data_IF_357120977479
#
_entry.id   IF_357120977479
#
_cell.length_a   1.000
_cell.length_b   1.000
_cell.length_c   1.000
_cell.angle_alpha   90.00
_cell.angle_beta   90.00
_cell.angle_gamma   90.00
#
_symmetry.space_group_name_H-M   'P 1'
#
loop_
_entity.id
_entity.type
_entity.pdbx_description
1 polymer ?
#
# COMPACT_ATOMS: atom_id res chain seq x y z
N UNK A 1 17.13 -2.16 -81.38
CA UNK A 1 16.56 -2.53 -79.78
C UNK A 1 17.15 -2.09 -78.74
N UNK A 2 16.88 -0.98 -77.86
CA UNK A 2 17.38 -0.56 -76.61
C UNK A 2 16.63 -1.44 -75.40
N UNK A 3 17.26 -1.63 -74.69
CA UNK A 3 16.98 -2.19 -73.60
C UNK A 3 17.47 -1.43 -72.39
N UNK A 4 15.91 -0.99 -71.78
CA UNK A 4 15.91 0.18 -71.16
C UNK A 4 16.21 -0.89 -69.56
N UNK A 5 17.21 -0.73 -68.58
CA UNK A 5 17.75 -0.64 -67.62
C UNK A 5 16.84 -0.45 -66.20
N UNK A 6 16.07 -0.71 -65.48
CA UNK A 6 15.51 -0.17 -64.02
C UNK A 6 16.37 0.10 -63.18
N UNK A 7 16.22 1.35 -63.06
CA UNK A 7 16.93 2.05 -61.26
C UNK A 7 16.54 1.27 -60.34
N UNK A 8 17.47 0.95 -59.44
CA UNK A 8 17.58 -0.11 -57.55
C UNK A 8 16.71 1.48 -57.01
N UNK A 9 15.93 2.70 -57.17
CA UNK A 9 15.62 3.22 -56.06
C UNK A 9 14.28 3.33 -55.37
N UNK A 10 14.19 1.86 -55.03
CA UNK A 10 12.72 2.17 -54.17
C UNK A 10 12.64 1.36 -53.57
N UNK A 11 13.93 0.74 -52.73
CA UNK A 11 13.97 -0.08 -51.05
C UNK A 11 14.54 0.17 -49.85
N UNK A 12 14.45 1.78 -49.95
CA UNK A 12 14.88 2.24 -48.60
C UNK A 12 13.80 2.63 -47.49
N UNK A 13 12.28 2.71 -47.60
CA UNK A 13 11.47 3.11 -47.45
C UNK A 13 10.63 2.30 -46.33
N UNK A 14 11.26 1.07 -45.60
CA UNK A 14 10.56 0.38 -44.77
C UNK A 14 11.11 -0.33 -43.45
N UNK A 15 12.06 0.23 -43.32
CA UNK A 15 12.71 -0.08 -41.92
C UNK A 15 12.96 0.81 -40.73
N UNK A 16 12.18 1.78 -40.56
CA UNK A 16 12.48 2.56 -39.00
C UNK A 16 10.49 2.96 -38.19
N UNK A 17 10.15 1.67 -38.22
CA UNK A 17 9.33 1.71 -37.48
C UNK A 17 9.17 0.82 -36.26
N UNK A 18 9.86 0.34 -35.93
CA UNK A 18 9.93 -0.97 -34.50
C UNK A 18 11.17 -0.67 -33.46
N UNK A 19 10.88 0.39 -32.90
CA UNK A 19 11.66 0.80 -31.87
C UNK A 19 10.84 1.52 -30.75
N UNK A 20 9.99 2.23 -30.73
CA UNK A 20 8.82 2.40 -29.34
C UNK A 20 8.60 0.93 -28.47
N UNK A 21 9.25 0.35 -28.14
CA UNK A 21 8.83 -0.36 -27.00
C UNK A 21 9.03 0.46 -25.56
N UNK A 22 7.93 1.19 -25.48
CA UNK A 22 7.56 1.57 -23.94
C UNK A 22 7.67 0.60 -22.87
N UNK A 23 8.28 0.34 -22.20
CA UNK A 23 8.79 -0.14 -21.18
C UNK A 23 7.67 0.35 -20.13
N UNK A 24 6.84 -0.12 -20.11
CA UNK A 24 5.53 0.31 -19.22
C UNK A 24 6.18 -0.47 -17.76
N UNK A 25 7.15 -0.17 -17.07
CA UNK A 25 7.79 -0.90 -15.91
C UNK A 25 6.30 -0.42 -14.93
N UNK A 26 5.60 -2.03 -15.04
CA UNK A 26 4.61 -2.32 -13.89
C UNK A 26 5.15 -1.87 -12.47
N UNK A 27 4.74 -1.04 -11.92
CA UNK A 27 5.33 -0.71 -10.17
C UNK A 27 5.08 -2.46 -9.80
N UNK A 28 5.82 -2.62 -9.32
CA UNK A 28 5.71 -3.70 -8.08
C UNK A 28 4.92 -3.25 -6.87
N UNK A 29 3.94 -4.12 -6.50
CA UNK A 29 3.04 -3.75 -5.68
C UNK A 29 3.81 -3.95 -4.69
N UNK A 30 3.25 -3.29 -3.66
CA UNK A 30 3.72 -3.42 -2.13
C UNK A 30 4.51 -4.47 -1.52
N UNK A 31 3.24 -5.59 -1.98
CA UNK A 31 3.04 -6.79 -1.25
C UNK A 31 4.26 -8.03 -2.37
N UNK A 32 5.35 -7.81 -3.00
CA UNK A 32 5.96 -8.22 -3.91
C UNK A 32 7.50 -7.57 -3.44
N UNK A 33 7.52 -6.45 -3.06
CA UNK A 33 8.72 -5.67 -1.86
C UNK A 33 9.13 -6.91 -0.89
N UNK A 34 10.73 -6.77 -0.65
CA UNK A 34 10.77 -7.54 0.26
C UNK A 34 10.69 -6.37 1.77
N UNK A 35 10.06 -7.38 2.86
CA UNK A 35 10.08 -7.22 4.50
C UNK A 35 11.33 -6.79 4.73
N UNK A 36 11.40 -5.59 5.19
CA UNK A 36 12.58 -5.04 6.34
C UNK A 36 12.18 -4.77 8.17
N UNK A 37 13.18 -5.42 8.79
CA UNK A 37 12.70 -4.95 10.25
C UNK A 37 13.73 -4.59 10.90
N UNK A 38 13.36 -3.42 11.59
CA UNK A 38 14.15 -2.96 12.73
C UNK A 38 13.49 -3.32 13.69
N UNK A 39 14.32 -3.49 14.76
CA UNK A 39 13.70 -3.94 16.27
C UNK A 39 15.45 -3.89 17.42
N UNK A 40 14.31 -3.28 18.77
CA UNK A 40 15.82 -3.63 19.58
C UNK A 40 16.37 -5.16 19.88
N UNK A 41 15.35 -6.40 19.80
CA UNK A 41 15.56 -7.65 20.19
C UNK A 41 14.28 -8.56 18.65
N UNK A 42 15.47 -9.36 18.30
CA UNK A 42 14.77 -10.36 17.44
C UNK A 42 14.86 -11.84 17.97
N UNK A 43 14.13 -12.93 17.63
CA UNK A 43 13.70 -14.10 18.25
C UNK A 43 13.39 -14.78 16.99
N UNK A 44 14.49 -16.03 16.17
CA UNK A 44 13.72 -17.12 15.60
C UNK A 44 13.29 -18.36 15.90
N UNK A 45 12.26 -18.58 15.92
CA UNK A 45 11.89 -20.04 16.48
C UNK A 45 11.42 -20.88 15.42
N UNK A 46 12.41 -22.01 14.90
CA UNK A 46 12.00 -23.16 13.68
C UNK A 46 11.37 -23.82 13.89
N UNK A 47 10.78 -24.05 15.37
CA UNK A 47 9.73 -25.47 15.72
C UNK A 47 8.53 -24.77 15.22
N UNK A 48 8.56 -23.55 15.51
CA UNK A 48 6.98 -22.86 15.44
C UNK A 48 6.94 -21.99 14.06
N UNK A 49 7.62 -22.00 13.21
CA UNK A 49 8.69 -21.53 12.00
C UNK A 49 8.00 -19.55 12.41
N UNK A 50 8.29 -19.19 13.23
CA UNK A 50 8.05 -17.44 14.04
C UNK A 50 9.32 -16.79 13.87
N UNK A 51 9.05 -15.78 13.43
CA UNK A 51 9.89 -14.73 14.04
C UNK A 51 9.38 -13.74 14.94
N UNK A 52 9.97 -13.30 16.35
CA UNK A 52 9.44 -12.35 17.09
C UNK A 52 10.56 -11.28 17.36
N UNK A 53 10.02 -9.70 16.89
CA UNK A 53 10.56 -8.55 17.27
C UNK A 53 10.13 -7.85 18.33
N UNK A 54 10.88 -7.25 19.22
CA UNK A 54 10.14 -6.60 20.35
C UNK A 54 11.39 -5.43 20.54
N UNK A 55 10.19 -4.32 20.77
CA UNK A 55 11.01 -3.03 21.24
C UNK A 55 11.48 -1.75 19.91
N UNK A 56 10.83 -0.75 19.90
CA UNK A 56 10.68 0.19 18.92
C UNK A 56 10.51 -0.64 17.33
N UNK A 57 9.66 -1.43 17.16
CA UNK A 57 9.88 -2.08 16.09
C UNK A 57 9.68 -1.10 14.77
N UNK A 58 10.18 -0.99 13.58
CA UNK A 58 10.00 -0.79 12.56
C UNK A 58 9.75 -1.45 11.05
N UNK A 59 8.66 -2.14 10.25
CA UNK A 59 8.34 -3.00 9.62
C UNK A 59 8.25 -2.36 8.56
N UNK A 60 9.09 -2.32 7.08
CA UNK A 60 8.67 -1.68 6.00
C UNK A 60 8.80 -2.80 4.82
N UNK A 61 7.61 -2.72 4.02
CA UNK A 61 7.36 -3.56 2.57
C UNK A 61 7.06 -2.29 1.59
N UNK A 62 7.87 -2.18 0.82
CA UNK A 62 7.59 -0.89 -0.04
C UNK A 62 7.19 0.50 0.46
N UNK A 63 5.85 1.05 0.05
CA UNK A 63 5.33 1.94 0.62
C UNK A 63 4.46 1.76 2.30
N UNK A 64 4.41 0.75 2.31
CA UNK A 64 4.03 0.25 4.09
C UNK A 64 4.90 -0.03 4.52
N UNK A 65 4.33 1.09 6.19
CA UNK A 65 5.26 1.08 7.12
C UNK A 65 4.99 1.10 8.19
N UNK A 66 4.72 -0.01 9.23
CA UNK A 66 4.25 -0.35 10.52
C UNK A 66 5.36 -0.10 11.54
N UNK A 67 4.63 1.12 12.70
CA UNK A 67 5.41 1.34 14.22
C UNK A 67 5.09 0.42 15.07
N UNK A 68 5.09 -0.66 16.19
CA UNK A 68 4.64 -1.22 16.83
C UNK A 68 5.98 -1.37 17.93
N UNK A 69 5.24 -2.20 19.24
CA UNK A 69 6.00 -2.41 20.31
C UNK A 69 6.83 -3.51 20.33
N UNK A 70 5.82 -4.48 19.50
CA UNK A 70 5.86 -5.85 19.59
C UNK A 70 5.49 -6.32 17.79
N UNK A 71 6.18 -7.32 17.11
CA UNK A 71 5.84 -7.98 15.87
C UNK A 71 6.52 -9.36 16.01
N UNK A 72 5.56 -10.12 15.63
CA UNK A 72 5.12 -11.37 15.36
C UNK A 72 5.30 -11.69 13.65
N UNK A 73 6.16 -12.95 12.83
CA UNK A 73 5.76 -12.92 11.44
C UNK A 73 5.87 -14.57 11.36
N UNK A 74 4.85 -14.99 10.84
CA UNK A 74 4.47 -16.02 10.85
C UNK A 74 4.95 -16.71 9.47
N UNK A 75 5.54 -17.85 9.48
CA UNK A 75 6.17 -18.07 7.90
C UNK A 75 5.34 -19.46 7.75
N UNK A 76 5.34 -19.91 6.28
CA UNK A 76 4.83 -20.77 5.74
C UNK A 76 5.72 -21.17 4.33
N UNK A 77 6.12 -22.65 4.12
CA UNK A 77 7.11 -22.66 3.51
C UNK A 77 8.04 -21.82 2.33
N UNK A 78 8.34 -21.24 3.75
CA UNK A 78 9.41 -19.90 4.10
C UNK A 78 9.11 -18.01 3.61
N UNK A 79 7.74 -18.72 3.69
CA UNK A 79 7.54 -17.42 2.88
C UNK A 79 7.02 -16.30 4.21
N UNK A 80 6.60 -14.94 4.46
CA UNK A 80 6.46 -14.45 5.51
C UNK A 80 4.31 -14.51 5.38
N UNK A 81 3.81 -15.18 5.57
CA UNK A 81 2.04 -15.32 5.72
C UNK A 81 1.19 -14.72 6.28
N UNK A 82 1.88 -14.23 7.69
CA UNK A 82 1.40 -13.06 8.41
C UNK A 82 2.07 -12.46 9.45
N UNK A 83 1.78 -11.21 9.95
CA UNK A 83 2.15 -10.51 9.93
C UNK A 83 1.74 -10.00 11.50
N UNK A 84 1.96 -10.03 12.75
CA UNK A 84 0.91 -10.06 13.81
C UNK A 84 1.91 -8.53 14.77
N UNK A 85 1.40 -7.54 14.82
CA UNK A 85 1.92 -6.88 15.11
C UNK A 85 1.31 -5.89 16.84
N UNK A 86 1.88 -5.68 18.03
CA UNK A 86 0.85 -5.02 18.59
C UNK A 86 1.76 -3.88 19.38
N UNK A 87 1.04 -2.83 19.99
CA UNK A 87 1.35 -1.63 20.60
C UNK A 87 0.48 -1.15 21.20
N UNK A 88 1.22 0.29 22.59
CA UNK A 88 -0.11 1.28 22.59
C UNK A 88 -0.09 2.22 22.23
N UNK A 89 -0.87 1.84 20.62
CA UNK A 89 -1.02 2.16 19.79
C UNK A 89 -0.20 1.61 18.49
N UNK A 90 0.04 0.44 18.00
CA UNK A 90 0.44 0.63 16.60
C UNK A 90 0.15 1.08 15.79
N UNK A 91 0.93 1.47 14.93
CA UNK A 91 0.43 2.55 13.66
C UNK A 91 1.07 2.43 12.02
N UNK A 92 0.20 2.73 11.23
CA UNK A 92 0.29 1.92 9.96
C UNK A 92 0.52 2.83 8.58
N UNK A 93 1.23 2.94 8.03
CA UNK A 93 1.23 4.11 6.67
C UNK A 93 1.18 3.48 5.29
N UNK A 94 0.62 3.92 4.95
CA UNK A 94 0.61 3.46 2.87
C UNK A 94 0.94 4.84 2.11
N UNK A 95 1.52 4.70 1.17
CA UNK A 95 1.49 5.57 0.02
C UNK A 95 0.60 4.81 -0.69
N UNK A 96 -0.59 4.55 -1.71
CA UNK A 96 -1.51 3.97 -2.16
C UNK A 96 -0.77 4.36 -3.45
N UNK A 97 -0.29 5.03 -4.41
CA UNK A 97 0.42 5.23 -5.39
C UNK A 97 0.91 6.69 -5.52
N UNK A 98 1.73 6.71 -6.56
CA UNK A 98 2.68 8.04 -6.60
C UNK A 98 1.93 8.95 -6.61
N UNK A 99 1.92 10.02 -5.86
CA UNK A 99 1.93 11.28 -5.69
C UNK A 99 -0.01 11.68 -4.66
N UNK A 100 -0.11 10.34 -4.55
CA UNK A 100 -1.67 9.98 -3.47
C UNK A 100 -1.32 10.70 -2.25
N UNK A 101 -1.79 11.11 -1.37
CA UNK A 101 -2.37 11.05 0.21
C UNK A 101 -1.85 9.94 0.97
N UNK A 102 -1.16 9.80 2.02
CA UNK A 102 -0.80 8.76 2.80
C UNK A 102 -2.04 8.21 3.42
N UNK A 103 -2.41 6.61 3.22
CA UNK A 103 -3.53 6.29 4.37
C UNK A 103 -2.31 5.81 5.57
N UNK A 104 -3.06 6.47 6.87
CA UNK A 104 -2.80 5.97 7.86
C UNK A 104 -3.52 5.72 8.75
N UNK A 105 -2.94 4.49 9.55
CA UNK A 105 -4.01 3.98 10.37
C UNK A 105 -3.27 4.00 11.85
N UNK A 106 -3.83 3.48 13.07
CA UNK A 106 -3.78 3.01 13.97
C UNK A 106 -4.50 1.68 15.56
N UNK A 107 -4.46 1.23 15.64
CA UNK A 107 -4.69 0.12 16.71
C UNK A 107 -4.10 -0.46 17.81
N UNK A 108 -4.67 -1.49 19.11
CA UNK A 108 -3.70 -1.85 19.77
C UNK A 108 -3.13 -3.53 19.22
N UNK A 109 -3.60 -3.91 18.12
CA UNK A 109 -3.36 -4.92 17.41
C UNK A 109 -3.52 -5.01 15.94
N UNK A 110 -2.75 -5.48 15.42
CA UNK A 110 -2.82 -5.54 13.30
C UNK A 110 -2.41 -6.88 13.13
N UNK A 111 -2.77 -7.11 12.14
CA UNK A 111 -2.51 -8.27 11.22
C UNK A 111 -2.49 -8.02 9.75
N UNK A 112 -1.34 -8.37 9.27
CA UNK A 112 -1.13 -7.79 7.54
C UNK A 112 -0.34 -9.15 6.96
N UNK A 113 -1.43 -9.60 6.65
CA UNK A 113 -1.42 -10.60 5.41
C UNK A 113 -0.99 -10.26 3.91
N UNK A 114 0.51 -10.59 3.73
CA UNK A 114 0.87 -10.07 2.38
C UNK A 114 0.91 -9.89 1.22
N UNK A 115 0.39 -11.24 1.14
CA UNK A 115 -0.23 -12.38 -0.18
C UNK A 115 -1.70 -12.15 -0.60
N UNK A 116 -2.41 -11.71 0.47
CA UNK A 116 -3.96 -11.25 0.19
C UNK A 116 -4.27 -10.08 0.02
N UNK A 117 -2.87 -9.14 0.60
CA UNK A 117 -3.10 -7.64 0.19
C UNK A 117 -3.82 -6.73 1.49
N UNK A 118 -3.85 -7.61 2.27
CA UNK A 118 -5.36 -7.50 3.44
C UNK A 118 -4.46 -6.81 5.17
N UNK A 119 -4.89 -5.53 5.55
CA UNK A 119 -4.40 -5.18 7.05
C UNK A 119 -5.70 -5.31 7.60
N UNK A 120 -5.60 -5.91 9.09
CA UNK A 120 -6.90 -5.91 9.86
C UNK A 120 -6.17 -5.49 10.69
N UNK A 121 -6.96 -4.35 11.52
CA UNK A 121 -6.57 -3.27 12.60
C UNK A 121 -7.73 -4.04 13.29
N UNK A 122 -7.57 -4.12 14.34
CA UNK A 122 -8.43 -5.22 15.83
C UNK A 122 -8.30 -3.69 17.36
N UNK A 123 -9.43 -3.96 17.85
CA UNK A 123 -9.44 -3.35 19.15
C UNK A 123 -9.18 -1.47 18.71
N UNK A 124 -9.99 -0.84 19.19
CA UNK A 124 -9.32 0.71 18.98
C UNK A 124 -9.12 1.44 17.63
N UNK A 125 -9.92 0.46 16.45
CA UNK A 125 -9.04 1.03 15.16
C UNK A 125 -9.75 2.72 15.17
N UNK A 126 -8.12 2.99 14.30
CA UNK A 126 -8.68 4.02 13.60
C UNK A 126 -7.91 4.02 11.90
N UNK A 127 -8.72 4.75 10.92
CA UNK A 127 -7.95 4.78 9.64
C UNK A 127 -8.56 6.34 9.16
N UNK A 128 -7.40 7.22 8.76
CA UNK A 128 -7.45 8.27 8.31
C UNK A 128 -7.17 8.03 6.29
N UNK A 129 -7.96 8.25 5.70
CA UNK A 129 -7.85 7.75 4.18
C UNK A 129 -8.55 9.44 3.34
N UNK A 130 -7.93 9.67 2.95
CA UNK A 130 -8.62 11.05 2.24
C UNK A 130 -8.89 11.84 2.86
N UNK A 131 -10.22 12.55 2.66
CA UNK A 131 -11.00 14.01 4.16
C UNK A 131 -12.06 12.91 5.05
N UNK A 132 -11.48 11.40 4.92
CA UNK A 132 -12.65 10.67 5.96
C UNK A 132 -11.44 9.62 7.10
N UNK A 133 -12.10 9.81 8.06
CA UNK A 133 -11.74 9.19 9.93
C UNK A 133 -12.75 8.23 9.96
N UNK A 134 -12.55 7.03 10.00
CA UNK A 134 -12.85 5.61 10.10
C UNK A 134 -12.90 5.35 10.94
N UNK A 135 -13.69 4.72 12.62
CA UNK A 135 -13.23 4.07 13.59
C UNK A 135 -13.96 3.43 13.63
N UNK A 136 -13.27 2.12 14.64
CA UNK A 136 -14.09 1.24 14.68
C UNK A 136 -13.32 0.04 15.53
N UNK A 137 -13.81 -1.31 16.36
CA UNK A 137 -13.31 -2.15 16.96
C UNK A 137 -12.68 -2.78 16.13
N UNK A 138 -13.17 -3.25 14.92
CA UNK A 138 -12.58 -3.98 13.52
C UNK A 138 -12.47 -3.15 12.42
N UNK A 139 -11.39 -2.95 11.64
CA UNK A 139 -10.77 -2.34 9.83
C UNK A 139 -10.28 -3.46 9.98
N UNK A 140 -10.79 -3.50 9.03
CA UNK A 140 -10.42 -4.15 7.06
C UNK A 140 -10.01 -3.54 5.99
N UNK A 141 -8.83 -3.71 5.69
CA UNK A 141 -8.05 -2.72 4.77
C UNK A 141 -7.75 -3.98 3.62
N UNK A 142 -8.11 -2.78 2.60
CA UNK A 142 -7.23 -3.58 1.40
C UNK A 142 -5.90 -3.04 1.04
N UNK A 143 -4.81 -3.10 1.02
CA UNK A 143 -3.41 -2.50 0.77
C UNK A 143 -3.95 -2.06 -0.72
N UNK A 144 -4.32 -3.30 -1.76
CA UNK A 144 -4.23 -3.07 -2.95
C UNK A 144 -4.99 -2.24 -4.00
N UNK A 145 -6.47 -2.22 -3.17
CA UNK A 145 -7.30 -1.32 -3.89
C UNK A 145 -7.76 0.00 -2.99
N UNK A 146 -7.17 -0.03 -1.77
CA UNK A 146 -7.23 1.22 -0.74
C UNK A 146 -8.71 1.15 -0.57
N UNK A 147 -9.64 -0.13 -0.29
CA UNK A 147 -10.94 -0.56 0.02
C UNK A 147 -10.83 -0.42 1.78
N UNK A 148 -12.03 0.01 2.80
CA UNK A 148 -11.81 0.06 3.79
C UNK A 148 -12.93 -0.54 3.89
N UNK A 149 -13.01 -1.38 5.34
CA UNK A 149 -14.63 -1.94 5.60
C UNK A 149 -14.16 -1.84 6.86
N UNK A 150 -15.44 -0.84 8.22
CA UNK A 150 -15.26 -1.17 9.21
C UNK A 150 -16.39 -1.56 9.97
N UNK A 151 -16.06 -2.31 10.90
CA UNK A 151 -17.48 -3.15 11.70
C UNK A 151 -17.32 -4.58 11.20
N UNK A 152 -17.83 -4.84 12.57
CA UNK A 152 -18.33 -6.46 12.54
C UNK A 152 -18.98 -6.78 11.51
N UNK A 153 -19.47 -7.66 10.48
CA UNK A 153 -20.75 -8.42 9.91
C UNK A 153 -22.07 -9.40 10.52
N UNK A 154 -21.90 -8.70 11.89
CA UNK A 154 -22.50 -9.22 13.40
C UNK A 154 -23.62 -8.81 14.26
N UNK A 155 -24.24 -8.77 14.41
CA UNK A 155 -25.86 -8.08 15.06
C UNK A 155 -25.29 -7.19 16.40
N UNK A 156 -23.99 -7.46 16.71
CA UNK A 156 -23.02 -6.84 18.00
C UNK A 156 -23.26 -5.50 18.31
N UNK A 157 -23.65 -4.56 18.87
CA UNK A 157 -23.76 -3.31 19.36
C UNK A 157 -22.90 -2.39 18.70
N UNK A 158 -21.84 -2.81 18.62
CA UNK A 158 -20.27 -1.92 17.86
C UNK A 158 -20.91 -1.37 16.72
N UNK A 159 -20.71 -0.14 17.16
CA UNK A 159 -21.01 0.96 16.01
C UNK A 159 -20.12 1.54 15.56
N UNK A 160 -19.81 1.57 14.05
CA UNK A 160 -18.81 2.53 13.09
C UNK A 160 -19.10 3.85 13.34
N UNK A 161 -17.90 4.81 14.03
CA UNK A 161 -18.11 6.11 13.45
C UNK A 161 -16.66 6.39 12.39
N UNK A 162 -17.99 7.40 11.65
CA UNK A 162 -17.00 7.83 10.26
C UNK A 162 -17.50 9.99 10.48
N UNK A 163 -16.11 10.05 10.45
CA UNK A 163 -16.52 11.68 9.71
C UNK A 163 -15.43 11.92 8.54
N UNK A 164 -16.71 12.89 7.55
CA UNK A 164 -15.86 12.86 6.46
C UNK A 164 -16.00 14.47 6.06
N UNK A 165 -14.88 15.09 5.93
CA UNK A 165 -14.39 16.73 6.00
C UNK A 165 -14.96 16.82 4.41
N UNK A 166 -15.68 17.94 4.32
CA UNK A 166 -16.20 18.70 2.97
C UNK A 166 -14.72 19.31 2.71
N UNK A 167 -14.83 18.82 1.26
CA UNK A 167 -13.83 19.61 0.06
C UNK A 167 -13.31 21.09 0.57
N UNK A 168 -12.58 21.74 0.85
CA UNK A 168 -12.04 23.05 0.36
C UNK A 168 -12.45 23.53 -0.67
N UNK A 169 -13.08 24.54 -1.00
CA UNK A 169 -13.08 24.95 -2.31
C UNK A 169 -12.32 26.10 -2.25
N UNK A 170 -11.10 25.76 -3.38
CA UNK A 170 -9.89 26.86 -3.37
C UNK A 170 -11.18 27.94 -3.76
N UNK A 171 -10.94 29.07 -2.97
CA UNK A 171 -11.26 30.07 -3.45
C UNK A 171 -10.38 30.64 -4.53
N UNK A 172 -10.18 30.96 -5.77
CA UNK A 172 -9.39 31.35 -6.69
C UNK A 172 -9.82 32.29 -6.76
N UNK A 173 -9.27 33.48 -5.90
CA UNK A 173 -9.15 35.11 -6.03
C UNK A 173 -9.26 35.35 -7.20
N UNK A 174 -10.24 35.42 -8.66
CA UNK A 174 -10.02 36.77 -9.32
C UNK A 174 -9.79 37.41 -8.73
N UNK A 175 -8.40 38.10 -9.10
CA UNK A 175 -8.28 39.63 -9.40
C UNK A 175 -8.28 40.18 -10.20
N UNK A 176 -9.18 40.61 -10.85
CA UNK A 176 -9.56 41.56 -11.57
C UNK A 176 -8.73 42.70 -11.48
N UNK A 177 -8.08 42.73 -12.26
CA UNK A 177 -7.10 44.08 -12.11
C UNK A 177 -7.82 45.45 -13.20
N UNK A 178 -9.08 46.16 -12.20
CA UNK A 178 -9.47 47.26 -13.49
C UNK A 178 -8.16 48.29 -13.60
N UNK A 179 -7.58 48.70 -14.61
CA UNK A 179 -7.53 49.80 -15.21
C UNK A 179 -7.93 50.13 -16.47
#
# INVERSE_FOLDING_TARGET
MKKNKPSPLFYYGTLILSLLSCNAAALETDAEQPITIDSNTATYDDLTATSTYIGNVVSIQGSIVVHSDKLVVFFVDGDAEKLVFTGNKAKFKQTPNVGAKDITGESFIGHYFPKANQLVLIDTATIWKDDGIYASDLIEYNTKTSLVNAGEKTTDTKRVHVILKPKSKDKSINKSTNQ
#
